data_IF_818926979904
#
_entry.id   IF_818926979904
#
_cell.length_a   1.000
_cell.length_b   1.000
_cell.length_c   1.000
_cell.angle_alpha   90.00
_cell.angle_beta   90.00
_cell.angle_gamma   90.00
#
_symmetry.space_group_name_H-M   'P 1'
#
loop_
_entity.id
_entity.type
_entity.pdbx_description
1 polymer ?
#
# COMPACT_ATOMS: atom_id res chain seq x y z
N UNK A 1 25.26 14.21 11.60
CA UNK A 1 25.48 12.70 10.77
C UNK A 1 24.41 11.67 11.39
N UNK A 2 24.12 10.63 10.39
CA UNK A 2 22.96 9.90 10.94
C UNK A 2 23.82 9.39 12.45
N UNK A 3 23.01 8.48 13.39
CA UNK A 3 23.74 7.71 14.44
C UNK A 3 23.93 6.45 13.59
N UNK A 4 25.35 5.86 13.94
CA UNK A 4 25.84 4.65 13.26
C UNK A 4 26.16 3.78 14.12
N UNK A 5 25.81 2.09 14.16
CA UNK A 5 26.70 1.11 14.68
C UNK A 5 27.63 0.83 13.87
N UNK A 6 29.10 0.71 14.52
CA UNK A 6 29.78 0.37 13.77
C UNK A 6 31.04 -0.71 14.14
N UNK A 7 31.39 -1.75 13.66
CA UNK A 7 32.49 -2.26 13.84
C UNK A 7 33.60 -2.13 13.66
N UNK A 8 34.73 -2.53 14.38
CA UNK A 8 36.16 -2.49 13.97
C UNK A 8 37.03 -3.42 13.40
N UNK A 9 37.04 -3.66 12.84
CA UNK A 9 38.03 -4.88 12.25
C UNK A 9 38.99 -4.80 12.49
N UNK A 10 40.03 -6.18 12.54
CA UNK A 10 41.36 -6.06 12.81
C UNK A 10 42.15 -6.58 11.99
N UNK A 11 41.71 -6.16 10.52
CA UNK A 11 42.17 -6.21 8.99
C UNK A 11 41.20 -5.48 8.45
N UNK A 12 42.42 -4.69 7.49
CA UNK A 12 41.72 -4.13 6.40
C UNK A 12 40.62 -4.45 5.40
N UNK A 13 40.00 -3.77 4.94
CA UNK A 13 38.62 -4.22 3.82
C UNK A 13 38.90 -3.92 2.88
N UNK A 14 39.03 -4.05 1.60
CA UNK A 14 39.09 -3.76 0.44
C UNK A 14 39.14 -2.60 -0.36
N UNK A 15 39.20 -1.25 0.74
CA UNK A 15 39.18 0.49 0.32
C UNK A 15 40.55 0.40 1.30
N UNK A 16 40.67 -0.17 2.06
CA UNK A 16 41.81 0.53 2.95
C UNK A 16 41.25 0.67 4.38
N UNK A 17 39.83 0.75 4.60
CA UNK A 17 39.26 0.47 6.30
C UNK A 17 39.02 -0.57 7.09
N UNK A 18 39.65 -0.01 8.44
CA UNK A 18 39.55 -0.96 9.33
C UNK A 18 37.63 -1.02 9.75
N UNK A 19 37.16 0.22 9.13
CA UNK A 19 35.92 0.68 9.89
C UNK A 19 34.49 0.17 8.88
N UNK A 20 33.66 -0.60 9.58
CA UNK A 20 32.14 -1.39 9.07
C UNK A 20 31.46 -0.67 9.44
N UNK A 21 30.40 -0.21 8.45
CA UNK A 21 29.18 0.60 9.31
C UNK A 21 28.33 -0.52 9.18
N UNK A 22 27.79 -1.17 10.60
CA UNK A 22 26.48 -1.99 10.71
C UNK A 22 24.83 -1.46 10.00
N UNK A 23 24.91 -0.39 10.92
CA UNK A 23 23.69 0.32 10.81
C UNK A 23 23.44 1.68 10.61
N UNK A 24 22.55 1.62 10.49
CA UNK A 24 22.27 4.02 10.44
C UNK A 24 20.90 4.26 11.08
N UNK A 25 20.92 4.90 11.80
CA UNK A 25 19.81 5.60 12.61
C UNK A 25 19.21 6.89 12.00
N UNK A 26 18.38 6.99 11.72
CA UNK A 26 17.87 8.64 11.33
C UNK A 26 17.81 9.75 12.37
N UNK A 27 18.61 10.61 12.40
CA UNK A 27 18.75 11.33 13.30
C UNK A 27 18.52 12.74 12.52
N UNK A 28 17.09 13.38 12.91
CA UNK A 28 16.88 14.45 11.98
C UNK A 28 17.94 16.20 12.43
N UNK A 29 18.61 15.85 13.52
CA UNK A 29 19.38 17.29 14.19
C UNK A 29 20.75 17.37 13.74
N UNK A 30 20.76 18.60 13.64
CA UNK A 30 19.75 20.21 14.26
C UNK A 30 19.13 20.30 12.64
N UNK A 31 17.94 20.76 12.86
CA UNK A 31 16.92 21.67 11.94
C UNK A 31 17.27 22.50 11.65
N UNK A 32 17.84 22.86 10.49
CA UNK A 32 18.29 24.50 10.50
C UNK A 32 17.05 25.24 10.22
N UNK A 33 16.04 24.99 9.19
CA UNK A 33 14.64 25.36 8.54
C UNK A 33 14.48 24.30 8.12
N UNK A 34 12.85 24.53 7.96
CA UNK A 34 12.12 23.75 7.54
C UNK A 34 10.74 24.66 6.76
N UNK A 35 9.80 23.52 5.53
CA UNK A 35 9.12 24.35 5.48
C UNK A 35 7.91 23.04 5.18
N UNK A 36 6.79 23.40 4.87
CA UNK A 36 5.35 22.28 4.98
C UNK A 36 5.12 22.51 3.24
N UNK A 37 4.71 21.32 3.01
CA UNK A 37 4.63 21.31 1.26
C UNK A 37 3.62 19.99 1.44
N UNK A 38 2.80 20.16 0.24
CA UNK A 38 1.93 19.23 -0.19
C UNK A 38 2.63 18.59 -1.99
N UNK A 39 3.61 18.18 -2.17
CA UNK A 39 4.36 18.25 -3.40
C UNK A 39 3.32 17.16 -4.27
N UNK A 40 2.47 16.21 -4.01
CA UNK A 40 1.74 15.25 -4.35
C UNK A 40 0.18 15.75 -4.31
N UNK A 41 -0.11 17.00 -3.78
CA UNK A 41 -1.52 17.87 -4.12
C UNK A 41 -2.31 16.36 -3.29
N UNK A 42 -2.22 15.48 -2.14
CA UNK A 42 -3.01 14.95 -1.35
C UNK A 42 -3.70 15.94 -0.73
N UNK A 43 -3.26 17.21 0.01
CA UNK A 43 -4.10 17.47 1.09
C UNK A 43 -3.03 16.91 2.94
N UNK A 44 -2.11 16.14 2.17
CA UNK A 44 -1.25 16.18 3.12
C UNK A 44 -0.40 16.98 3.77
N UNK A 45 0.10 17.47 4.52
CA UNK A 45 1.04 18.28 4.52
C UNK A 45 2.87 17.55 4.98
N UNK A 46 3.52 17.53 4.31
CA UNK A 46 4.72 16.82 4.06
C UNK A 46 5.79 17.69 5.26
N UNK A 47 6.84 17.60 5.38
CA UNK A 47 7.56 18.61 6.39
C UNK A 47 9.34 18.56 5.42
N UNK A 48 9.62 18.95 4.69
CA UNK A 48 10.97 19.19 4.21
C UNK A 48 11.69 19.93 5.19
N UNK A 49 12.60 19.88 5.46
CA UNK A 49 13.98 20.03 7.20
C UNK A 49 15.16 20.21 5.96
N UNK A 50 16.20 21.08 6.36
CA UNK A 50 17.22 21.54 6.33
C UNK A 50 17.50 20.79 7.32
N UNK A 51 18.40 19.28 7.60
CA UNK A 51 18.78 18.55 8.56
C UNK A 51 20.22 18.29 8.10
N UNK A 52 21.16 18.63 9.80
CA UNK A 52 22.86 18.11 9.89
C UNK A 52 23.24 19.65 9.45
N UNK A 53 24.92 19.28 9.41
CA UNK A 53 25.54 20.47 8.97
C UNK A 53 27.20 20.16 8.28
N UNK A 54 27.98 20.80 7.50
CA UNK A 54 28.61 20.39 6.93
C UNK A 54 28.99 19.19 5.78
N UNK A 55 29.44 18.14 5.76
CA UNK A 55 29.68 17.34 5.13
C UNK A 55 28.40 16.20 5.13
N UNK A 56 27.49 16.29 6.33
CA UNK A 56 26.32 15.85 6.67
C UNK A 56 25.02 16.71 6.26
N UNK A 57 25.36 17.52 5.57
CA UNK A 57 24.45 18.38 5.03
C UNK A 57 22.87 17.11 4.31
N UNK A 58 21.92 17.33 5.08
CA UNK A 58 20.78 17.04 3.86
C UNK A 58 19.22 17.75 3.83
N UNK A 59 18.66 17.63 3.16
CA UNK A 59 17.15 17.81 2.73
C UNK A 59 17.03 16.36 3.14
N UNK A 60 15.30 16.80 4.21
CA UNK A 60 14.73 15.15 4.34
C UNK A 60 13.25 15.49 4.81
N UNK A 61 12.58 14.57 4.04
CA UNK A 61 11.06 14.93 3.56
C UNK A 61 10.46 13.58 4.93
N UNK A 62 9.91 14.55 5.68
CA UNK A 62 8.89 13.62 6.71
C UNK A 62 7.49 13.57 5.80
N UNK A 63 6.83 12.04 5.90
CA UNK A 63 5.95 11.73 5.88
C UNK A 63 5.36 11.22 6.78
N UNK A 64 3.98 11.70 7.31
CA UNK A 64 3.01 10.97 8.92
C UNK A 64 2.59 9.79 7.71
N UNK A 65 2.67 8.18 8.36
CA UNK A 65 2.52 7.44 7.78
C UNK A 65 4.16 6.30 6.65
N UNK A 66 3.52 5.50 6.56
CA UNK A 66 4.22 4.17 6.18
C UNK A 66 4.57 4.67 4.67
N UNK A 67 6.15 4.49 4.10
CA UNK A 67 6.64 4.60 2.29
C UNK A 67 6.31 2.86 1.92
N UNK A 68 6.22 3.31 0.54
CA UNK A 68 6.48 2.03 -0.07
C UNK A 68 7.75 2.21 -1.15
N UNK A 69 8.40 1.51 -1.13
CA UNK A 69 9.71 1.77 -2.47
C UNK A 69 9.58 0.75 -3.14
N UNK A 70 9.07 1.43 -4.32
CA UNK A 70 8.87 0.75 -5.42
C UNK A 70 10.28 0.50 -6.34
N UNK A 71 10.11 -0.94 -6.90
CA UNK A 71 10.76 -1.47 -7.54
C UNK A 71 10.53 -1.68 -9.26
N UNK A 72 9.09 -2.15 -9.19
CA UNK A 72 8.86 -2.38 -10.91
C UNK A 72 6.99 -2.28 -10.95
N UNK A 73 6.71 -1.64 -11.81
CA UNK A 73 5.53 -0.77 -12.28
C UNK A 73 4.94 -1.34 -13.87
N UNK A 74 3.66 -2.09 -14.03
CA UNK A 74 3.39 -2.25 -15.20
C UNK A 74 1.90 -1.63 -15.42
N UNK A 75 1.67 -1.34 -16.35
CA UNK A 75 0.32 -0.21 -16.49
C UNK A 75 -0.99 -1.70 -17.14
N UNK A 76 -1.48 -1.75 -16.16
CA UNK A 76 -2.58 -3.05 -15.63
C UNK A 76 -4.07 -2.32 -15.60
N UNK A 77 -5.33 -2.28 -16.21
CA UNK A 77 -6.10 -1.16 -15.91
C UNK A 77 -7.49 -2.02 -15.16
N UNK A 78 -8.36 -1.78 -14.12
CA UNK A 78 -9.20 -2.41 -13.98
C UNK A 78 -9.90 -3.92 -13.01
N UNK A 79 -7.94 -4.31 -12.47
CA UNK A 79 -7.68 -4.91 -11.90
C UNK A 79 -8.75 -5.15 -10.24
N UNK A 80 -9.35 -6.45 -10.21
CA UNK A 80 -10.32 -6.89 -9.41
C UNK A 80 -10.31 -8.11 -8.22
N UNK A 81 -8.70 -8.41 -8.29
CA UNK A 81 -8.44 -9.75 -7.38
C UNK A 81 -6.83 -9.66 -7.57
N UNK A 82 -6.27 -9.81 -6.96
CA UNK A 82 -4.48 -10.71 -6.97
C UNK A 82 -4.22 -11.54 -5.80
N UNK A 83 -3.08 -12.45 -6.41
CA UNK A 83 -2.51 -13.84 -5.58
C UNK A 83 -1.14 -14.01 -6.11
N UNK A 84 -0.63 -14.12 -5.24
CA UNK A 84 0.88 -15.24 -5.47
C UNK A 84 0.76 -16.76 -5.39
N UNK A 85 1.21 -17.24 -6.17
CA UNK A 85 1.25 -19.00 -6.17
C UNK A 85 2.12 -19.14 -6.67
N UNK A 86 3.01 -20.30 -5.82
CA UNK A 86 3.91 -21.26 -6.72
C UNK A 86 4.28 -22.04 -7.45
N UNK A 87 5.28 -23.10 -8.01
CA UNK A 87 5.37 -23.89 -8.69
C UNK A 87 4.86 -25.06 -8.12
N UNK A 88 5.37 -25.01 -6.99
CA UNK A 88 5.30 -26.75 -6.05
C UNK A 88 5.23 -25.58 -4.71
N UNK A 89 4.63 -26.75 -3.71
CA UNK A 89 4.53 -25.94 -2.24
C UNK A 89 5.97 -26.67 -1.67
N UNK A 90 6.95 -27.40 -1.99
CA UNK A 90 7.99 -27.32 -1.95
C UNK A 90 8.90 -26.05 -2.42
N UNK A 91 8.73 -25.21 -2.74
CA UNK A 91 9.21 -23.94 -3.45
C UNK A 91 9.37 -22.84 -2.41
N UNK A 92 10.86 -22.62 -2.22
CA UNK A 92 10.94 -20.99 -0.69
C UNK A 92 10.29 -19.96 -1.70
N UNK A 93 10.08 -19.61 -2.33
CA UNK A 93 9.34 -18.46 -3.69
C UNK A 93 7.99 -18.51 -4.99
N UNK A 94 7.38 -17.53 -4.72
CA UNK A 94 6.23 -17.50 -5.54
C UNK A 94 6.80 -17.57 -6.38
N UNK A 95 6.22 -17.88 -7.83
CA UNK A 95 6.68 -17.78 -9.35
C UNK A 95 5.65 -17.64 -9.91
N UNK A 96 3.98 -17.26 -9.71
CA UNK A 96 3.18 -16.79 -10.30
C UNK A 96 2.57 -15.53 -9.48
N UNK A 97 1.87 -14.60 -10.45
CA UNK A 97 1.21 -13.53 -9.77
C UNK A 97 -0.12 -13.28 -10.93
N UNK A 98 -1.19 -13.95 -10.78
CA UNK A 98 -2.47 -14.07 -10.56
C UNK A 98 -3.20 -12.59 -10.24
N UNK A 99 -3.65 -12.52 -11.62
CA UNK A 99 -4.04 -10.95 -11.80
C UNK A 99 -5.94 -11.16 -12.13
N UNK A 100 -6.81 -11.08 -11.78
CA UNK A 100 -8.24 -11.01 -12.41
C UNK A 100 -9.06 -9.70 -12.75
N UNK A 101 -10.20 -9.61 -13.88
CA UNK A 101 -10.72 -8.75 -14.38
C UNK A 101 -11.78 -8.99 -14.08
N UNK A 102 -13.17 -8.07 -14.78
CA UNK A 102 -14.73 -8.28 -14.68
C UNK A 102 -14.51 -9.67 -15.53
N UNK A 103 -13.96 -10.00 -16.55
CA UNK A 103 -13.70 -11.07 -17.80
C UNK A 103 -12.95 -12.31 -17.94
N UNK A 104 -11.80 -11.54 -17.75
CA UNK A 104 -10.75 -12.59 -17.57
C UNK A 104 -9.62 -12.77 -16.25
N UNK A 105 -9.09 -13.73 -16.21
CA UNK A 105 -7.67 -13.85 -15.15
C UNK A 105 -6.22 -13.93 -16.36
N UNK A 106 -5.55 -13.14 -15.80
CA UNK A 106 -3.94 -13.39 -16.31
C UNK A 106 -3.09 -13.81 -15.27
N UNK A 107 -2.31 -14.75 -16.14
CA UNK A 107 -1.10 -15.27 -15.02
C UNK A 107 -0.01 -14.73 -15.58
N UNK A 108 1.00 -14.20 -14.17
CA UNK A 108 2.12 -13.53 -15.11
C UNK A 108 3.30 -14.36 -14.03
N UNK A 109 4.21 -15.76 -14.62
CA UNK A 109 5.26 -15.84 -14.27
C UNK A 109 6.05 -15.00 -14.24
N UNK A 110 7.21 -15.10 -12.99
CA UNK A 110 8.56 -14.47 -12.72
C UNK A 110 9.27 -15.11 -14.20
N UNK A 111 9.63 -14.13 -14.99
CA UNK A 111 10.70 -15.14 -15.97
C UNK A 111 11.95 -15.29 -15.55
N UNK A 112 13.10 -15.86 -16.25
CA UNK A 112 14.85 -15.87 -15.76
C UNK A 112 15.23 -14.76 -15.90
N UNK A 113 14.85 -13.72 -16.93
CA UNK A 113 15.18 -12.11 -17.07
C UNK A 113 14.53 -11.10 -16.20
N UNK A 114 13.56 -11.67 -14.80
CA UNK A 114 12.80 -11.18 -13.97
C UNK A 114 11.68 -10.03 -14.54
N UNK A 115 11.20 -10.55 -15.66
CA UNK A 115 10.21 -9.73 -16.48
C UNK A 115 8.98 -10.61 -16.06
N UNK A 116 7.55 -9.97 -16.22
CA UNK A 116 6.35 -10.48 -15.97
C UNK A 116 5.40 -10.28 -17.60
N UNK A 117 5.94 -11.47 -18.17
CA UNK A 117 5.36 -11.70 -19.61
C UNK A 117 4.05 -12.97 -18.66
N UNK A 118 2.78 -12.59 -19.87
CA UNK A 118 1.61 -13.65 -19.85
C UNK A 118 1.56 -15.23 -20.31
N UNK A 119 0.89 -15.67 -19.51
CA UNK A 119 0.81 -17.16 -19.55
C UNK A 119 -0.06 -17.84 -19.33
N UNK A 120 -0.83 -18.98 -19.44
CA UNK A 120 -1.60 -20.26 -18.73
C UNK A 120 -1.07 -21.18 -18.53
N UNK A 121 -1.76 -21.60 -17.67
CA UNK A 121 -2.15 -22.66 -16.79
C UNK A 121 -2.91 -23.52 -17.40
N UNK A 122 -3.13 -24.51 -17.73
CA UNK A 122 -3.75 -25.24 -18.33
C UNK A 122 -5.19 -26.04 -18.06
N UNK A 123 -4.96 -26.14 -16.50
CA UNK A 123 -6.13 -26.15 -15.54
C UNK A 123 -6.83 -25.15 -14.86
N UNK A 124 -6.48 -23.87 -15.34
CA UNK A 124 -6.61 -22.97 -14.91
C UNK A 124 -7.74 -22.12 -16.07
N UNK A 125 -8.72 -21.44 -15.47
CA UNK A 125 -9.69 -20.68 -16.94
C UNK A 125 -9.12 -19.28 -17.06
N UNK A 126 -8.66 -18.98 -17.88
CA UNK A 126 -8.41 -17.54 -18.16
C UNK A 126 -9.58 -16.79 -18.62
N UNK A 127 -10.51 -17.28 -18.85
CA UNK A 127 -11.48 -17.18 -20.17
C UNK A 127 -12.95 -16.34 -19.00
N UNK A 128 -12.51 -16.25 -17.58
CA UNK A 128 -13.33 -16.03 -16.30
C UNK A 128 -13.13 -15.09 -15.65
N UNK A 129 -13.38 -14.45 -14.53
CA UNK A 129 -13.56 -13.84 -13.46
C UNK A 129 -12.97 -14.28 -12.09
N UNK A 130 -11.46 -14.76 -11.73
CA UNK A 130 -11.45 -15.42 -10.10
C UNK A 130 -11.60 -14.72 -9.02
N UNK A 131 -12.75 -15.19 -8.49
CA UNK A 131 -12.79 -14.57 -6.95
C UNK A 131 -11.47 -14.98 -6.23
N UNK A 132 -11.26 -15.63 -5.61
CA UNK A 132 -10.14 -16.30 -4.88
C UNK A 132 -9.52 -17.52 -5.74
N UNK A 133 -7.82 -17.50 -5.59
CA UNK A 133 -6.94 -18.95 -5.75
C UNK A 133 -5.76 -18.76 -4.90
N UNK A 134 -5.36 -19.86 -4.12
CA UNK A 134 -4.18 -20.19 -3.61
C UNK A 134 -3.76 -21.47 -3.94
N UNK A 135 -2.39 -22.04 -2.87
CA UNK A 135 -1.71 -22.91 -2.97
C UNK A 135 -2.23 -23.92 -2.17
N UNK A 136 -2.56 -25.26 -2.54
CA UNK A 136 -2.57 -26.02 -1.40
C UNK A 136 -1.98 -27.02 -1.52
N UNK A 137 -2.35 -27.75 0.11
CA UNK A 137 -1.69 -29.26 0.28
C UNK A 137 -1.73 -30.30 -0.95
N UNK A 138 -0.91 -31.34 -0.92
CA UNK A 138 -0.42 -32.27 -1.59
C UNK A 138 0.08 -31.91 -3.33
N UNK A 139 0.54 -30.52 -3.52
CA UNK A 139 1.38 -30.11 -4.24
C UNK A 139 0.33 -29.42 -5.22
N UNK A 140 -1.40 -28.99 -5.04
CA UNK A 140 -2.59 -28.31 -5.61
C UNK A 140 -2.69 -27.13 -5.81
N UNK A 141 -3.15 -26.98 -6.55
CA UNK A 141 -3.76 -25.16 -6.50
C UNK A 141 -5.03 -24.66 -6.39
N UNK A 142 -5.74 -24.24 -5.90
CA UNK A 142 -7.40 -23.66 -6.08
C UNK A 142 -7.76 -22.49 -7.13
N UNK A 143 -8.42 -22.67 -7.31
CA UNK A 143 -9.20 -21.55 -8.64
C UNK A 143 -10.59 -21.42 -8.41
N UNK A 144 -11.23 -20.23 -7.53
CA UNK A 144 -13.12 -19.88 -7.89
C UNK A 144 -12.91 -18.76 -8.76
N UNK A 145 -14.06 -19.60 -10.14
CA UNK A 145 -14.68 -18.86 -10.77
C UNK A 145 -15.89 -18.33 -10.88
N UNK A 146 -16.12 -16.84 -11.19
CA UNK A 146 -17.15 -16.35 -11.25
C UNK A 146 -17.59 -16.21 -12.92
N UNK A 147 -18.27 -17.03 -13.30
CA UNK A 147 -19.29 -17.05 -14.40
C UNK A 147 -20.53 -16.31 -14.51
N UNK A 148 -20.66 -15.01 -14.80
CA UNK A 148 -21.71 -14.14 -15.32
C UNK A 148 -22.58 -15.28 -16.38
N UNK A 149 -23.99 -15.68 -15.60
CA UNK A 149 -25.03 -16.43 -16.75
C UNK A 149 -25.17 -14.87 -17.53
N UNK A 150 -24.73 -15.16 -19.07
CA UNK A 150 -24.89 -14.33 -19.80
C UNK A 150 -27.08 -14.88 -20.09
N UNK A 151 -27.75 -13.69 -20.38
CA UNK A 151 -29.02 -13.56 -20.43
C UNK A 151 -29.71 -14.70 -20.87
N UNK A 152 -30.20 -15.41 -21.51
CA UNK A 152 -30.67 -16.57 -22.02
C UNK A 152 -32.31 -15.80 -22.23
N UNK A 153 -31.90 -14.14 -22.83
CA UNK A 153 -33.55 -13.96 -23.00
C UNK A 153 -33.51 -13.62 -24.95
N UNK A 154 -32.44 -13.66 -25.39
CA UNK A 154 -32.84 -13.94 -27.08
C UNK A 154 -32.72 -14.79 -27.58
N UNK A 155 -32.87 -16.05 -27.17
CA UNK A 155 -32.80 -17.48 -27.76
C UNK A 155 -33.36 -18.67 -27.79
N UNK A 156 -34.99 -18.44 -27.64
CA UNK A 156 -36.10 -19.34 -27.77
C UNK A 156 -36.31 -20.30 -28.96
N UNK A 157 -35.54 -20.24 -29.37
CA UNK A 157 -35.63 -21.19 -31.03
C UNK A 157 -34.93 -22.08 -31.77
N UNK A 158 -33.98 -22.77 -30.50
CA UNK A 158 -32.90 -24.34 -30.31
C UNK A 158 -32.84 -25.29 -29.62
N UNK A 159 -33.99 -25.13 -28.49
CA UNK A 159 -33.99 -25.93 -27.45
C UNK A 159 -34.41 -27.13 -28.07
N UNK A 160 -33.42 -28.20 -27.97
CA UNK A 160 -33.66 -29.85 -27.48
C UNK A 160 -32.49 -30.22 -27.11
N UNK A 161 -31.20 -29.84 -28.17
CA UNK A 161 -30.19 -31.02 -28.01
C UNK A 161 -28.47 -30.17 -27.75
N UNK A 162 -28.52 -29.49 -26.49
CA UNK A 162 -27.68 -28.58 -25.90
C UNK A 162 -27.73 -28.70 -24.49
N UNK A 163 -28.46 -29.50 -24.15
CA UNK A 163 -27.76 -29.49 -22.20
C UNK A 163 -26.68 -30.17 -21.22
N UNK A 164 -25.93 -29.68 -22.25
CA UNK A 164 -24.15 -29.91 -22.31
C UNK A 164 -23.77 -28.94 -21.75
N UNK A 165 -23.91 -27.52 -21.80
CA UNK A 165 -23.23 -25.75 -21.68
C UNK A 165 -23.84 -25.15 -20.90
N UNK A 166 -24.62 -25.66 -19.66
CA UNK A 166 -24.57 -24.73 -19.11
C UNK A 166 -23.68 -24.98 -18.19
N UNK A 167 -22.51 -24.32 -18.07
CA UNK A 167 -21.14 -23.69 -16.77
C UNK A 167 -22.05 -23.41 -15.85
N UNK A 168 -22.42 -24.57 -14.47
CA UNK A 168 -22.51 -23.64 -13.57
C UNK A 168 -21.04 -23.26 -12.47
N UNK A 169 -21.42 -22.21 -11.88
CA UNK A 169 -19.92 -22.16 -11.12
C UNK A 169 -19.26 -22.34 -10.71
N UNK A 170 -17.80 -22.45 -11.17
CA UNK A 170 -16.78 -23.68 -10.82
C UNK A 170 -15.43 -23.04 -9.46
N UNK A 171 -15.36 -24.23 -8.53
CA UNK A 171 -14.54 -24.54 -8.16
C UNK A 171 -13.74 -25.54 -8.71
N UNK A 172 -12.16 -24.98 -9.36
CA UNK A 172 -10.98 -25.85 -9.80
C UNK A 172 -9.72 -26.23 -9.00
N UNK A 173 -9.58 -27.54 -8.77
CA UNK A 173 -8.34 -28.06 -8.23
C UNK A 173 -7.21 -28.57 -9.28
N UNK A 174 -6.29 -28.02 -9.42
CA UNK A 174 -4.87 -28.27 -10.45
C UNK A 174 -3.82 -28.48 -9.80
N UNK A 175 -3.24 -29.71 -10.49
CA UNK A 175 -2.45 -30.32 -9.97
C UNK A 175 -0.89 -28.84 -10.58
N UNK A 176 -0.50 -28.51 -8.77
CA UNK A 176 0.87 -27.16 -9.43
C UNK A 176 2.18 -27.96 -10.23
N UNK A 177 2.46 -29.34 -9.75
CA UNK A 177 3.28 -29.84 -11.07
C UNK A 177 3.29 -30.21 -12.39
N UNK A 178 2.10 -30.76 -12.78
CA UNK A 178 1.35 -31.26 -14.01
C UNK A 178 0.67 -30.58 -14.93
N UNK A 179 -0.09 -29.34 -14.02
CA UNK A 179 -0.66 -28.19 -14.36
C UNK A 179 -2.20 -28.77 -15.01
N UNK A 180 -2.58 -29.97 -14.69
CA UNK A 180 -3.89 -30.61 -15.56
C UNK A 180 -5.04 -30.31 -13.87
N UNK A 181 -5.92 -30.86 -14.65
CA UNK A 181 -7.46 -30.26 -13.50
C UNK A 181 -7.55 -31.75 -13.36
N UNK A 182 -7.01 -31.83 -11.40
CA UNK A 182 -7.45 -33.06 -10.79
C UNK A 182 -9.40 -32.91 -10.62
N UNK A 183 -9.86 -31.98 -10.21
CA UNK A 183 -11.58 -32.04 -9.51
C UNK A 183 -11.98 -30.71 -10.28
N UNK A 184 -13.36 -30.60 -9.72
CA UNK A 184 -13.97 -29.35 -10.84
C UNK A 184 -15.41 -29.32 -9.51
N UNK A 185 -15.60 -28.97 -8.68
CA UNK A 185 -16.74 -28.48 -7.65
C UNK A 185 -17.87 -27.52 -8.91
N UNK A 186 -18.69 -28.00 -8.27
CA UNK A 186 -19.51 -27.57 -9.21
C UNK A 186 -20.93 -27.03 -8.22
N UNK A 187 -21.14 -25.32 -7.99
CA UNK A 187 -22.31 -24.95 -7.34
C UNK A 187 -23.96 -25.39 -7.65
N UNK A 188 -24.64 -26.19 -7.14
CA UNK A 188 -26.06 -26.62 -6.94
C UNK A 188 -26.96 -25.60 -7.76
N UNK A 189 -27.68 -26.37 -8.73
CA UNK A 189 -28.50 -25.65 -9.71
C UNK A 189 -29.53 -24.42 -9.47
N UNK A 190 -28.75 -23.10 -9.91
CA UNK A 190 -29.56 -21.87 -9.66
C UNK A 190 -28.98 -20.98 -8.56
N UNK A 191 -27.65 -21.87 -7.66
CA UNK A 191 -26.85 -20.95 -7.11
C UNK A 191 -25.69 -20.55 -7.51
N UNK A 192 -25.42 -19.78 -6.72
CA UNK A 192 -23.84 -18.94 -7.29
C UNK A 192 -23.32 -18.67 -6.34
N UNK A 193 -21.81 -18.99 -6.55
CA UNK A 193 -20.29 -18.36 -5.57
C UNK A 193 -20.29 -17.22 -5.56
N UNK A 194 -20.60 -16.48 -4.60
CA UNK A 194 -20.80 -15.40 -4.36
C UNK A 194 -18.98 -14.30 -4.24
N UNK A 195 -18.86 -15.14 -2.40
CA UNK A 195 -17.80 -14.61 -2.24
C UNK A 195 -16.80 -16.02 -1.76
N UNK A 196 -15.34 -16.79 -2.14
CA UNK A 196 -14.66 -17.40 -2.02
C UNK A 196 -13.76 -16.91 -0.70
N UNK A 197 -13.46 -17.91 -0.06
CA UNK A 197 -11.90 -17.88 0.22
C UNK A 197 -11.20 -19.28 1.17
N UNK A 198 -9.72 -19.64 0.94
CA UNK A 198 -9.06 -20.84 0.86
C UNK A 198 -8.19 -20.77 2.22
N UNK A 199 -7.79 -21.52 2.75
CA UNK A 199 -6.31 -21.79 3.56
C UNK A 199 -5.73 -22.85 2.76
N UNK A 200 -4.28 -23.43 2.65
CA UNK A 200 -3.75 -24.30 2.49
C UNK A 200 -4.63 -25.95 2.40
N UNK A 201 -5.35 -26.14 3.34
CA UNK A 201 -6.23 -27.09 3.50
C UNK A 201 -7.67 -27.29 3.19
N UNK A 202 -8.14 -26.29 3.04
CA UNK A 202 -9.54 -26.32 3.50
C UNK A 202 -10.17 -25.09 2.86
N UNK A 203 -11.21 -24.47 1.94
CA UNK A 203 -12.27 -23.86 1.18
C UNK A 203 -13.19 -23.47 1.81
N UNK A 204 -13.84 -22.23 2.01
CA UNK A 204 -15.11 -21.86 2.23
C UNK A 204 -15.81 -21.00 1.34
N UNK A 205 -17.04 -21.41 0.78
CA UNK A 205 -17.68 -20.54 -0.16
C UNK A 205 -18.69 -20.14 -0.12
N UNK A 206 -19.32 -19.35 -0.30
CA UNK A 206 -20.63 -18.39 0.49
C UNK A 206 -21.87 -18.15 -1.30
N UNK A 207 -22.73 -19.20 -1.40
CA UNK A 207 -23.44 -18.96 -2.26
C UNK A 207 -24.99 -18.43 -2.46
N UNK A 208 -24.98 -18.18 -3.58
CA UNK A 208 -26.53 -17.49 -3.32
C UNK A 208 -27.40 -18.32 -2.74
N UNK A 209 -29.07 -18.24 -2.38
CA UNK A 209 -30.04 -18.73 -1.57
C UNK A 209 -29.72 -19.12 0.27
N UNK A 210 -27.97 -18.02 0.49
CA UNK A 210 -27.99 -17.77 2.12
C UNK A 210 -27.07 -19.27 2.42
N UNK A 211 -26.76 -20.16 1.41
CA UNK A 211 -25.95 -21.47 2.18
C UNK A 211 -24.71 -21.29 1.87
N UNK A 212 -23.54 -21.71 2.87
CA UNK A 212 -22.44 -21.74 3.08
C UNK A 212 -22.17 -22.96 2.44
N UNK A 213 -21.22 -23.54 1.62
CA UNK A 213 -20.82 -24.67 1.76
C UNK A 213 -19.21 -24.68 1.97
N UNK A 214 -18.65 -25.38 2.31
CA UNK A 214 -17.53 -25.68 3.15
C UNK A 214 -16.77 -27.31 2.91
N UNK A 215 -15.42 -27.02 2.14
CA UNK A 215 -14.64 -28.01 1.65
C UNK A 215 -13.30 -27.89 2.37
N UNK A 216 -12.63 -29.60 2.30
CA UNK A 216 -11.51 -30.14 2.95
C UNK A 216 -10.56 -30.15 1.14
N UNK A 217 -9.28 -29.84 1.26
CA UNK A 217 -8.68 -30.38 0.08
C UNK A 217 -7.70 -31.68 0.55
N UNK A 218 -8.16 -32.44 -0.47
CA UNK A 218 -7.63 -34.24 0.05
C UNK A 218 -6.71 -34.03 -1.21
N UNK A 219 -5.98 -35.14 -1.51
CA UNK A 219 -5.30 -35.77 -2.59
C UNK A 219 -6.25 -36.18 -3.68
N UNK A 220 -6.23 -34.93 -4.60
CA UNK A 220 -7.13 -35.21 -5.74
C UNK A 220 -8.50 -35.01 -5.49
N UNK A 221 -8.97 -34.73 -4.31
CA UNK A 221 -10.54 -34.31 -4.12
C UNK A 221 -10.87 -33.42 -2.66
N UNK A 222 -12.07 -33.16 -3.61
CA UNK A 222 -13.08 -32.05 -1.94
C UNK A 222 -13.78 -32.78 -1.15
N UNK A 223 -13.57 -32.65 0.31
CA UNK A 223 -14.58 -33.78 1.41
C UNK A 223 -14.81 -32.17 2.60
N UNK A 224 -15.98 -32.75 2.88
CA UNK A 224 -16.90 -31.21 3.59
C UNK A 224 -16.13 -31.62 5.15
N UNK A 225 -15.52 -31.16 5.77
CA UNK A 225 -14.61 -31.10 7.06
C UNK A 225 -13.84 -30.08 7.40
N UNK A 226 -13.58 -29.78 8.32
CA UNK A 226 -13.75 -29.50 9.92
C UNK A 226 -12.89 -27.27 10.22
N UNK A 227 -13.51 -26.58 10.93
CA UNK A 227 -13.28 -25.54 11.16
C UNK A 227 -14.15 -24.67 11.81
N UNK A 228 -13.76 -23.43 12.22
CA UNK A 228 -14.22 -22.15 12.29
C UNK A 228 -14.83 -21.12 11.09
N UNK A 229 -15.61 -20.83 10.99
CA UNK A 229 -15.98 -19.92 10.10
C UNK A 229 -16.50 -18.18 10.95
N UNK A 230 -15.88 -17.33 10.16
CA UNK A 230 -16.33 -15.95 10.27
C UNK A 230 -17.43 -15.32 9.46
N UNK A 231 -18.40 -15.16 9.25
CA UNK A 231 -19.02 -14.60 8.36
C UNK A 231 -20.05 -13.55 8.67
N UNK A 232 -19.60 -12.26 7.51
CA UNK A 232 -20.36 -11.36 7.90
C UNK A 232 -21.75 -11.12 6.57
N UNK A 233 -22.82 -10.57 7.33
CA UNK A 233 -24.49 -11.22 6.77
C UNK A 233 -25.08 -9.33 6.56
N UNK A 234 -25.29 -9.45 4.92
CA UNK A 234 -26.46 -8.30 5.22
C UNK A 234 -27.29 -7.87 5.65
N UNK A 235 -28.31 -9.46 5.31
CA UNK A 235 -29.37 -8.69 5.92
C UNK A 235 -30.03 -8.94 7.73
N UNK A 236 -29.14 -8.95 8.35
CA UNK A 236 -29.50 -8.76 9.94
C UNK A 236 -28.31 -7.90 10.25
N UNK A 237 -27.27 -7.43 9.20
CA UNK A 237 -26.02 -6.60 9.55
C UNK A 237 -25.48 -6.79 10.84
N UNK A 238 -24.86 -8.28 10.76
CA UNK A 238 -23.91 -9.25 11.98
C UNK A 238 -22.76 -9.35 11.26
N UNK A 239 -21.92 -10.16 11.92
CA UNK A 239 -20.64 -10.95 11.77
C UNK A 239 -21.92 -12.10 13.25
N UNK A 240 -21.19 -13.34 11.90
CA UNK A 240 -21.67 -14.34 13.09
C UNK A 240 -20.30 -15.40 12.84
N UNK A 241 -20.03 -16.22 14.12
CA UNK A 241 -18.81 -16.74 14.23
C UNK A 241 -20.26 -18.37 14.03
N UNK A 242 -19.46 -19.34 12.95
CA UNK A 242 -20.06 -20.66 12.67
C UNK A 242 -19.15 -22.00 13.20
N UNK A 243 -19.26 -22.67 13.80
CA UNK A 243 -18.90 -23.93 13.66
C UNK A 243 -19.48 -25.11 12.69
N UNK A 244 -17.69 -25.45 12.04
CA UNK A 244 -18.25 -26.22 11.13
C UNK A 244 -17.47 -27.37 11.31
N UNK A 245 -18.41 -28.47 11.13
CA UNK A 245 -19.32 -28.94 9.68
C UNK A 245 -20.54 -28.27 9.96
N UNK A 246 -21.38 -28.30 10.81
CA UNK A 246 -22.18 -28.21 11.41
C UNK A 246 -23.14 -27.03 10.69
N UNK A 247 -21.98 -25.59 10.64
CA UNK A 247 -22.77 -24.68 10.82
C UNK A 247 -23.81 -23.79 11.46
N UNK A 248 -23.89 -24.15 12.59
CA UNK A 248 -24.34 -23.65 13.93
C UNK A 248 -23.65 -22.79 14.31
N UNK A 249 -24.45 -21.51 14.36
CA UNK A 249 -24.07 -19.97 14.77
C UNK A 249 -23.12 -20.30 16.17
N UNK A 250 -22.65 -19.88 16.41
CA UNK A 250 -21.99 -19.82 18.03
C UNK A 250 -21.88 -18.31 18.72
N UNK A 251 -21.60 -17.36 17.66
CA UNK A 251 -21.47 -16.56 18.43
C UNK A 251 -22.38 -15.08 17.03
N UNK A 252 -23.48 -14.69 17.42
CA UNK A 252 -24.14 -13.56 16.29
C UNK A 252 -23.62 -12.62 17.38
N UNK A 253 -22.64 -10.91 16.63
CA UNK A 253 -22.64 -10.08 17.18
C UNK A 253 -23.30 -9.19 15.84
N UNK A 254 -24.47 -8.23 16.31
CA UNK A 254 -24.79 -7.10 15.25
C UNK A 254 -23.85 -5.87 15.30
N UNK A 255 -23.65 -5.77 13.89
CA UNK A 255 -23.02 -4.50 14.04
C UNK A 255 -23.58 -3.41 14.24
N UNK A 256 -24.90 -3.29 13.87
CA UNK A 256 -25.90 -1.66 14.00
C UNK A 256 -25.56 -0.80 13.08
N UNK A 257 -26.62 -0.09 13.21
CA UNK A 257 -27.05 0.78 11.99
C UNK A 257 -27.24 0.31 10.99
N UNK A 258 -27.25 1.14 9.78
CA UNK A 258 -27.62 0.28 8.18
C UNK A 258 -26.99 0.01 7.34
N UNK A 259 -25.58 -0.39 7.47
CA UNK A 259 -24.34 -0.09 6.98
C UNK A 259 -23.41 -1.55 7.08
N UNK A 260 -23.66 -2.37 5.96
CA UNK A 260 -23.26 -3.56 5.64
C UNK A 260 -21.77 -3.85 5.78
N UNK A 261 -21.72 -5.35 6.14
CA UNK A 261 -20.05 -5.97 6.41
C UNK A 261 -19.82 -5.83 4.54
N UNK A 262 -18.79 -5.45 4.47
CA UNK A 262 -17.36 -5.40 3.12
C UNK A 262 -16.60 -6.76 3.32
N UNK A 263 -15.84 -6.77 4.30
CA UNK A 263 -14.76 -7.87 4.39
C UNK A 263 -14.67 -8.18 5.73
N UNK A 264 -14.45 -9.24 6.07
CA UNK A 264 -14.18 -10.03 7.23
C UNK A 264 -12.95 -10.77 7.61
N UNK A 265 -12.06 -10.38 8.26
CA UNK A 265 -10.52 -11.74 8.52
C UNK A 265 -10.44 -11.85 10.02
N UNK A 266 -10.52 -13.18 10.21
CA UNK A 266 -9.69 -13.51 10.84
C UNK A 266 -8.05 -13.86 10.97
N UNK A 267 -7.18 -13.35 11.68
CA UNK A 267 -5.93 -12.93 12.44
C UNK A 267 -5.57 -12.95 13.61
N UNK A 268 -4.18 -13.15 14.05
CA UNK A 268 -3.63 -13.49 15.15
C UNK A 268 -2.11 -12.76 15.30
N UNK A 269 -2.50 -11.48 16.46
CA UNK A 269 -1.11 -10.56 16.25
C UNK A 269 -0.57 -10.71 17.56
N UNK A 270 0.56 -10.97 18.14
CA UNK A 270 1.46 -10.75 19.61
C UNK A 270 0.88 -12.14 20.09
N UNK A 271 -0.25 -12.98 19.27
CA UNK A 271 -0.72 -14.11 20.68
C UNK A 271 -1.85 -14.21 20.71
N UNK A 272 -2.66 -13.05 20.54
CA UNK A 272 -4.24 -12.76 20.25
C UNK A 272 -4.93 -12.75 19.49
N UNK A 273 -5.46 -13.91 19.07
CA UNK A 273 -6.87 -13.97 18.03
C UNK A 273 -7.54 -12.81 17.93
N UNK A 274 -7.99 -11.90 16.87
CA UNK A 274 -8.72 -11.08 16.89
C UNK A 274 -9.90 -11.37 15.01
N UNK A 275 -11.10 -10.79 15.08
CA UNK A 275 -11.95 -10.67 14.15
C UNK A 275 -11.92 -9.15 14.09
N UNK A 276 -11.16 -8.46 13.02
CA UNK A 276 -11.59 -7.60 11.99
C UNK A 276 -12.47 -7.76 10.97
N UNK A 277 -13.45 -6.76 10.87
CA UNK A 277 -14.86 -6.55 10.08
C UNK A 277 -14.49 -5.03 9.73
N UNK A 278 -14.38 -4.79 8.11
CA UNK A 278 -14.81 -3.25 7.13
C UNK A 278 -16.05 -3.44 7.01
N UNK A 279 -16.38 -2.10 6.98
CA UNK A 279 -17.88 -1.68 6.83
C UNK A 279 -17.59 -1.29 5.23
N UNK A 280 -19.02 -0.96 5.01
CA UNK A 280 -19.45 0.01 3.64
C UNK A 280 -18.74 1.13 3.74
N UNK A 281 -18.61 1.60 4.94
CA UNK A 281 -18.41 3.35 5.28
C UNK A 281 -16.80 3.74 5.75
N UNK A 282 -15.99 2.97 5.16
CA UNK A 282 -14.74 2.88 5.67
C UNK A 282 -14.42 2.92 7.46
N UNK A 283 -15.54 2.15 7.89
CA UNK A 283 -15.04 1.78 8.99
C UNK A 283 -14.39 0.61 9.54
N UNK A 284 -13.63 -0.05 10.02
CA UNK A 284 -13.29 -0.95 10.93
C UNK A 284 -13.64 -1.37 12.36
N UNK A 285 -14.36 -2.43 12.55
CA UNK A 285 -14.99 -3.08 13.86
C UNK A 285 -13.81 -3.99 14.22
N UNK A 286 -12.91 -4.22 15.69
CA UNK A 286 -12.03 -4.81 15.63
C UNK A 286 -12.80 -5.83 16.70
N UNK A 287 -12.78 -6.72 17.24
CA UNK A 287 -13.32 -7.76 18.67
C UNK A 287 -11.76 -8.95 18.54
N UNK A 288 -11.77 -8.74 20.07
CA UNK A 288 -10.81 -9.69 20.66
C UNK A 288 -11.74 -11.27 20.38
N UNK A 289 -11.00 -12.44 19.65
CA UNK A 289 -11.66 -13.78 19.44
C UNK A 289 -11.25 -14.44 20.29
N UNK A 290 -11.76 -15.34 20.94
CA UNK A 290 -11.53 -16.42 22.35
C UNK A 290 -11.45 -17.93 20.73
N UNK A 291 -10.69 -18.37 20.02
CA UNK A 291 -10.40 -19.19 19.33
C UNK A 291 -10.92 -20.45 19.79
N UNK A 292 -10.98 -21.04 21.10
CA UNK A 292 -11.51 -21.86 21.88
C UNK A 292 -13.15 -21.99 22.38
N UNK A 293 -13.55 -21.04 22.10
CA UNK A 293 -15.01 -20.68 22.64
C UNK A 293 -16.31 -20.25 21.06
N UNK A 294 -15.27 -19.33 20.72
CA UNK A 294 -15.65 -18.72 19.51
C UNK A 294 -16.13 -17.60 19.75
N UNK A 295 -16.61 -17.01 21.25
CA UNK A 295 -16.82 -15.59 21.80
C UNK A 295 -15.93 -14.42 20.98
N UNK A 296 -16.63 -12.95 21.37
CA UNK A 296 -16.54 -12.16 20.20
C UNK A 296 -16.15 -11.26 21.97
N UNK A 297 -15.28 -10.43 21.96
CA UNK A 297 -15.01 -9.45 23.21
C UNK A 297 -14.87 -8.19 22.61
N UNK A 298 -14.33 -7.61 23.66
CA UNK A 298 -13.12 -6.13 23.41
C UNK A 298 -13.67 -5.42 22.26
N UNK A 299 -14.65 -5.07 21.74
CA UNK A 299 -15.74 -4.25 20.38
C UNK A 299 -14.76 -3.12 20.54
N UNK A 300 -14.30 -2.50 19.50
CA UNK A 300 -13.76 -1.44 19.08
C UNK A 300 -14.33 -0.70 17.72
N UNK A 301 -14.55 0.24 17.33
CA UNK A 301 -14.77 1.42 15.93
C UNK A 301 -13.80 2.00 15.98
N UNK A 302 -12.97 1.91 14.75
CA UNK A 302 -12.24 2.36 14.30
C UNK A 302 -12.46 3.28 12.69
N UNK A 303 -12.67 4.71 11.92
CA UNK A 303 -12.07 5.08 10.73
C UNK A 303 -10.91 5.09 10.46
N UNK A 304 -10.79 4.22 8.81
CA UNK A 304 -9.82 4.21 8.58
C UNK A 304 -9.56 5.07 6.98
N UNK A 305 -10.91 5.09 6.78
CA UNK A 305 -11.24 5.71 5.04
C UNK A 305 -12.44 5.88 4.72
N UNK A 306 -12.89 6.37 3.42
CA UNK A 306 -14.41 6.79 3.53
C UNK A 306 -14.97 5.54 2.20
N UNK A 307 -13.93 4.60 1.26
CA UNK A 307 -14.65 3.35 0.87
C UNK A 307 -14.25 2.40 1.76
N UNK A 308 -15.03 0.77 1.90
CA UNK A 308 -14.62 -0.18 1.89
C UNK A 308 -13.16 -0.84 2.10
N UNK A 309 -12.88 -1.50 2.77
CA UNK A 309 -11.18 -2.07 2.91
C UNK A 309 -10.07 -1.41 3.98
N UNK A 310 -9.43 -1.74 3.92
CA UNK A 310 -8.04 -1.37 5.11
C UNK A 310 -6.96 -0.75 3.48
N UNK A 311 -7.31 -1.79 2.60
CA UNK A 311 -6.83 -1.42 1.06
C UNK A 311 -7.83 -0.59 0.23
N UNK A 312 -7.57 0.90 0.58
CA UNK A 312 -8.66 1.70 0.01
C UNK A 312 -8.26 3.01 -0.40
N UNK A 313 -9.10 4.25 -0.24
CA UNK A 313 -8.92 5.71 -0.47
C UNK A 313 -8.03 6.11 0.86
N UNK A 314 -7.49 5.33 1.80
CA UNK A 314 -6.42 5.42 2.94
C UNK A 314 -5.92 4.28 3.26
N UNK A 315 -5.34 3.20 2.53
CA UNK A 315 -4.12 2.07 2.71
C UNK A 315 -3.89 2.26 4.25
N UNK A 316 -4.16 1.18 4.67
CA UNK A 316 -3.77 0.84 6.47
C UNK A 316 -2.84 -0.26 6.82
N UNK A 317 -2.13 0.44 6.96
CA UNK A 317 -1.54 -1.39 7.86
C UNK A 317 -1.95 -1.45 9.20
N UNK A 318 -2.45 -2.47 9.73
CA UNK A 318 -3.06 -2.96 11.38
C UNK A 318 -1.69 -4.22 11.71
N UNK A 319 -1.03 -3.29 12.57
CA UNK A 319 -0.18 -4.61 12.95
C UNK A 319 -0.59 -4.21 14.76
N UNK A 320 0.19 -4.73 15.33
CA UNK A 320 0.10 -4.79 17.41
C UNK A 320 1.58 -4.61 17.83
N UNK A 321 1.87 -4.08 18.86
CA UNK A 321 2.37 -3.51 19.29
C UNK A 321 2.51 -3.29 20.75
N UNK A 322 3.18 -4.16 21.78
CA UNK A 322 2.79 -4.54 23.30
C UNK A 322 1.60 -4.63 23.37
N UNK A 323 0.95 -5.49 22.88
CA UNK A 323 -0.42 -6.00 23.19
C UNK A 323 -1.88 -5.12 22.45
N UNK A 324 -1.31 -4.39 21.47
CA UNK A 324 -1.98 -3.05 21.37
C UNK A 324 -2.41 -2.98 19.83
N UNK A 325 -3.73 -2.82 19.14
CA UNK A 325 -3.39 -2.83 17.32
C UNK A 325 -3.46 -1.27 17.49
N UNK A 326 -2.17 -1.28 16.55
CA UNK A 326 -2.06 -0.15 16.34
C UNK A 326 -2.50 0.27 14.77
N UNK A 327 -2.46 1.56 14.20
CA UNK A 327 -2.96 1.75 12.84
C UNK A 327 -2.05 3.01 12.57
N UNK A 328 -1.67 2.58 11.03
CA UNK A 328 -0.83 3.50 10.27
C UNK A 328 -1.06 3.90 9.11
N UNK A 329 -1.50 4.94 8.25
CA UNK A 329 -1.87 5.12 6.96
C UNK A 329 -0.15 4.46 6.02
N UNK A 330 -0.62 4.12 4.81
CA UNK A 330 0.34 3.98 3.81
C UNK A 330 0.81 5.76 2.77
N UNK A 331 1.52 5.89 2.46
CA UNK A 331 1.91 6.78 1.72
C UNK A 331 1.45 6.55 0.06
N UNK A 332 0.23 6.17 0.03
CA UNK A 332 -0.16 5.67 -1.42
C UNK A 332 -1.21 6.11 -1.55
N UNK A 333 -1.82 6.27 -3.00
CA UNK A 333 -3.13 6.67 -3.60
C UNK A 333 -4.29 5.44 -3.49
N UNK A 334 -5.30 5.83 -3.35
CA UNK A 334 -5.83 4.60 -3.62
C UNK A 334 -5.56 3.31 -4.31
N UNK A 335 -5.71 2.49 -3.42
CA UNK A 335 -5.15 0.91 -3.46
C UNK A 335 -5.95 -0.09 -3.47
N UNK A 336 -6.46 -0.40 -4.42
CA UNK A 336 -7.71 -1.65 -4.83
C UNK A 336 -7.52 -2.55 -4.25
N UNK A 337 -6.36 -3.60 -4.33
CA UNK A 337 -6.05 -4.91 -4.09
C UNK A 337 -4.61 -4.96 -3.74
N UNK A 338 -3.72 -5.54 -2.80
CA UNK A 338 -2.60 -6.24 -2.56
C UNK A 338 -2.54 -7.81 -2.23
N UNK A 339 -1.14 -8.56 -2.37
CA UNK A 339 -0.91 -9.21 -1.66
C UNK A 339 0.39 -9.33 -1.56
N UNK A 340 1.22 -10.29 -0.55
CA UNK A 340 2.23 -10.34 -0.64
C UNK A 340 2.90 -11.30 -2.24
N UNK A 341 4.10 -11.20 -2.01
CA UNK A 341 4.29 -11.88 -3.57
C UNK A 341 6.61 -11.67 -3.48
N UNK A 342 6.70 -13.16 -2.72
CA UNK A 342 8.03 -13.63 -2.18
C UNK A 342 8.26 -14.01 -3.52
N UNK A 343 8.73 -13.41 -4.82
CA UNK A 343 9.81 -14.30 -5.65
C UNK A 343 11.32 -14.40 -5.57
N UNK A 344 12.04 -14.42 -6.31
CA UNK A 344 13.02 -14.70 -6.29
C UNK A 344 13.74 -13.73 -6.79
N UNK A 345 13.60 -12.90 -7.35
CA UNK A 345 13.79 -11.77 -8.05
C UNK A 345 13.14 -10.25 -7.00
N UNK A 346 12.24 -10.77 -6.34
CA UNK A 346 11.56 -9.93 -5.26
C UNK A 346 11.58 -10.50 -4.40
N UNK A 347 12.42 -10.80 -3.03
CA UNK A 347 12.02 -11.55 -2.25
C UNK A 347 11.41 -10.41 -0.97
N UNK A 348 10.71 -11.02 -0.53
CA UNK A 348 9.63 -9.98 0.74
C UNK A 348 8.93 -9.01 0.50
N UNK A 349 8.45 -9.29 -0.85
CA UNK A 349 7.62 -8.24 -1.10
C UNK A 349 6.16 -8.00 -1.33
N UNK A 350 5.86 -7.04 -1.76
CA UNK A 350 4.17 -6.95 -2.09
C UNK A 350 3.68 -6.58 -3.35
N UNK A 351 2.89 -7.11 -4.19
CA UNK A 351 1.94 -6.67 -4.99
C UNK A 351 1.13 -5.52 -4.73
N UNK A 352 0.31 -4.33 -5.34
CA UNK A 352 -0.05 -3.44 -5.07
C UNK A 352 -0.82 -3.24 -6.63
N UNK A 353 -2.25 -3.49 -6.62
CA UNK A 353 -2.84 -2.69 -7.33
C UNK A 353 -3.39 -1.63 -7.41
N UNK A 354 -3.22 -0.16 -8.11
CA UNK A 354 -3.92 0.88 -7.83
C UNK A 354 -4.69 1.06 -9.28
N UNK A 355 -5.02 2.73 -8.80
CA UNK A 355 -5.98 2.90 -10.36
C UNK A 355 -5.34 2.86 -11.63
N UNK A 356 -5.13 1.70 -12.91
CA UNK A 356 -3.96 1.28 -13.71
C UNK A 356 -3.59 1.06 -13.86
N UNK A 357 -2.27 1.23 -12.56
CA UNK A 357 -0.61 0.18 -12.62
C UNK A 357 -1.13 -0.61 -11.42
N UNK A 358 -0.38 -1.73 -11.74
CA UNK A 358 0.14 -2.67 -10.63
C UNK A 358 1.66 -1.99 -10.54
N UNK A 359 1.86 -2.37 -9.44
CA UNK A 359 3.17 -1.91 -8.85
C UNK A 359 3.65 -2.78 -7.40
N UNK A 360 5.11 -3.32 -7.75
CA UNK A 360 6.07 -4.40 -6.88
C UNK A 360 6.84 -3.49 -5.56
N UNK A 361 6.66 -3.64 -4.68
CA UNK A 361 7.80 -3.15 -4.01
C UNK A 361 7.38 -3.54 -2.50
N UNK A 362 8.76 -2.68 -1.74
CA UNK A 362 8.68 -3.23 0.23
C UNK A 362 7.47 -2.09 0.63
N UNK A 363 6.87 -2.64 1.72
CA UNK A 363 6.72 -1.40 2.96
C UNK A 363 8.06 -1.46 3.77
N UNK A 364 8.02 -0.01 3.80
CA UNK A 364 9.57 0.94 4.71
C UNK A 364 8.90 0.43 6.02
N UNK A 365 10.18 0.20 7.34
CA UNK A 365 9.95 0.11 8.70
C UNK A 365 8.44 0.78 9.41
N UNK A 366 7.96 -0.24 9.63
CA UNK A 366 6.23 0.26 10.36
C UNK A 366 6.49 0.92 11.40
N UNK A 367 7.21 2.35 10.91
CA UNK A 367 6.87 3.73 11.76
C UNK A 367 5.76 4.53 11.77
N UNK A 368 5.67 5.68 12.50
CA UNK A 368 4.26 6.75 12.22
C UNK A 368 5.02 7.55 11.53
N UNK A 369 6.40 7.59 11.39
CA UNK A 369 7.10 9.25 10.29
C UNK A 369 7.86 7.99 9.45
N UNK A 370 7.99 7.94 7.67
CA UNK A 370 9.00 7.78 6.59
C UNK A 370 9.74 8.84 6.70
N UNK A 371 10.65 8.94 6.71
CA UNK A 371 11.84 10.05 6.46
C UNK A 371 12.82 9.69 5.45
N UNK A 372 12.35 10.29 4.39
CA UNK A 372 12.98 9.94 2.68
C UNK A 372 14.39 11.31 3.23
N UNK A 373 15.62 10.75 3.31
CA UNK A 373 16.62 11.25 3.10
C UNK A 373 17.51 11.77 1.70
N UNK A 374 17.56 13.32 1.60
CA UNK A 374 18.52 13.15 0.32
C UNK A 374 19.53 14.18 0.57
N UNK A 375 21.44 13.66 0.50
CA UNK A 375 22.13 14.07 0.84
C UNK A 375 22.70 15.20 -0.14
N UNK A 376 23.22 16.15 0.45
CA UNK A 376 24.25 17.30 -0.18
C UNK A 376 25.54 17.52 -0.50
N UNK A 377 26.12 16.51 0.42
CA UNK A 377 27.58 16.78 0.05
C UNK A 377 28.14 17.64 1.24
N UNK A 378 29.02 18.40 0.80
CA UNK A 378 30.03 19.14 1.79
C UNK A 378 29.09 20.60 1.76
N UNK A 379 27.91 20.86 1.34
CA UNK A 379 27.18 21.86 1.63
C UNK A 379 25.70 21.97 3.05
N UNK A 380 26.26 22.61 3.77
CA UNK A 380 25.00 22.73 4.59
C UNK A 380 24.45 23.15 4.29
N UNK A 381 22.95 22.75 4.69
CA UNK A 381 21.36 23.71 4.24
C UNK A 381 21.11 24.68 5.16
N UNK A 382 20.96 25.74 4.54
CA UNK A 382 20.63 27.26 5.49
C UNK A 382 19.52 27.60 5.54
N UNK A 383 18.80 27.00 4.35
CA UNK A 383 16.89 27.33 4.33
C UNK A 383 16.77 26.30 3.64
N UNK A 384 14.95 26.60 3.26
CA UNK A 384 14.65 26.07 2.84
C UNK A 384 12.60 26.60 2.37
N UNK A 385 12.29 26.71 1.26
CA UNK A 385 10.73 27.16 1.27
C UNK A 385 10.53 26.77 -0.11
N UNK A 386 9.01 26.22 -0.48
CA UNK A 386 8.14 25.83 -1.33
C UNK A 386 7.33 27.36 -2.02
N UNK A 387 6.82 27.02 -2.98
CA UNK A 387 6.22 28.45 -3.33
C UNK A 387 4.72 27.59 -4.15
N UNK A 388 3.92 27.35 -2.94
CA UNK A 388 2.43 27.02 -3.39
C UNK A 388 1.66 28.57 -2.74
N UNK A 389 2.07 29.74 -3.66
CA UNK A 389 2.17 31.23 -3.25
C UNK A 389 3.09 31.79 -2.32
N UNK A 390 2.82 32.98 -1.68
CA UNK A 390 4.13 33.56 -0.93
C UNK A 390 4.41 33.79 0.12
N UNK A 391 4.83 33.29 0.86
CA UNK A 391 6.22 34.32 1.88
C UNK A 391 7.35 33.98 2.35
N UNK A 392 8.36 34.49 2.80
CA UNK A 392 9.53 33.85 3.42
C UNK A 392 10.32 33.04 3.08
N UNK A 393 11.28 33.33 2.37
CA UNK A 393 11.46 33.92 1.49
C UNK A 393 10.80 34.63 0.10
N UNK A 394 11.38 35.51 0.29
CA UNK A 394 10.23 36.54 -1.06
C UNK A 394 10.53 35.52 -2.38
N UNK A 395 9.49 34.72 -2.87
CA UNK A 395 8.68 34.87 -3.82
C UNK A 395 7.97 36.20 -3.67
N UNK A 396 7.58 37.49 -4.43
CA UNK A 396 6.97 37.95 -4.79
C UNK A 396 6.53 38.16 -6.61
N UNK A 397 5.47 37.71 -7.11
CA UNK A 397 4.67 38.45 -7.96
C UNK A 397 4.77 40.14 -7.55
N UNK A 398 5.95 40.81 -8.59
CA UNK A 398 5.53 42.16 -8.41
C UNK A 398 3.75 42.22 -8.72
N UNK A 399 3.62 43.65 -8.37
CA UNK A 399 1.90 44.04 -8.66
C UNK A 399 1.44 44.06 -9.75
N UNK A 400 2.01 44.30 -10.73
CA UNK A 400 2.03 44.49 -12.27
C UNK A 400 3.00 43.02 -13.64
N UNK A 401 3.14 42.28 -12.72
CA UNK A 401 3.67 40.94 -13.28
C UNK A 401 3.88 39.59 -12.71
N UNK A 402 3.18 38.85 -13.63
CA UNK A 402 2.20 37.22 -12.86
C UNK A 402 3.68 36.00 -12.73
N UNK A 403 5.22 36.73 -13.04
CA UNK A 403 6.23 36.07 -12.77
C UNK A 403 6.51 35.69 -11.22
N UNK A 404 7.33 34.77 -11.16
CA UNK A 404 7.72 34.40 -9.83
C UNK A 404 8.65 34.35 -9.85
N UNK A 405 9.24 35.14 -8.94
CA UNK A 405 10.89 35.46 -8.28
C UNK A 405 10.96 34.74 -7.74
N UNK A 406 12.61 34.54 -7.21
CA UNK A 406 13.52 33.92 -6.06
C UNK A 406 14.67 35.31 -5.29
N UNK A 407 13.73 35.26 -4.20
CA UNK A 407 14.66 37.13 -4.19
C UNK A 407 15.64 36.23 -2.62
N UNK A 408 16.88 36.03 -3.17
CA UNK A 408 17.59 35.57 -2.02
C UNK A 408 18.70 36.97 -1.44
N UNK A 409 18.27 36.99 0.19
CA UNK A 409 19.32 38.07 0.65
C UNK A 409 21.32 37.56 1.03
N UNK A 410 21.81 38.29 1.12
CA UNK A 410 23.47 37.95 1.35
C UNK A 410 23.98 38.65 2.07
N UNK A 411 25.09 38.62 2.79
CA UNK A 411 25.99 39.45 3.69
C UNK A 411 27.14 39.05 3.12
N UNK A 412 28.09 39.69 2.86
CA UNK A 412 29.62 40.43 2.87
C UNK A 412 30.07 39.99 4.08
N UNK A 413 30.53 38.45 4.98
CA UNK A 413 31.40 38.40 5.57
C UNK A 413 33.21 38.38 5.76
N UNK A 414 33.04 39.66 6.23
CA UNK A 414 34.79 40.03 6.20
C UNK A 414 35.15 39.50 7.66
N UNK A 415 36.19 39.11 7.89
CA UNK A 415 37.09 38.60 8.97
C UNK A 415 37.87 39.85 9.93
N UNK A 416 37.62 40.56 9.80
CA UNK A 416 37.88 41.78 10.47
C UNK A 416 36.63 42.65 10.88
N UNK A 417 35.61 42.24 10.60
CA UNK A 417 34.40 43.20 10.68
C UNK A 417 33.32 41.55 11.73
N UNK A 418 33.25 41.85 13.42
CA UNK A 418 32.63 41.03 13.97
C UNK A 418 30.86 40.95 13.43
N UNK A 419 30.40 42.09 13.33
CA UNK A 419 28.78 41.93 12.38
C UNK A 419 29.31 42.38 10.85
N UNK A 420 28.78 41.59 10.10
CA UNK A 420 28.90 42.17 8.58
C UNK A 420 28.12 43.48 8.14
N UNK A 421 28.78 44.31 8.08
CA UNK A 421 28.39 45.71 7.53
C UNK A 421 27.44 46.23 6.35
N UNK A 422 27.61 44.71 5.12
CA UNK A 422 27.40 45.16 3.89
C UNK A 422 26.81 43.87 3.50
N UNK A 423 25.44 44.03 2.82
CA UNK A 423 24.78 42.49 1.80
C UNK A 423 24.28 43.59 0.69
N UNK A 424 23.64 42.20 -0.05
CA UNK A 424 23.08 42.71 -1.62
C UNK A 424 21.86 41.21 -1.59
N UNK A 425 20.56 42.06 -2.15
CA UNK A 425 19.82 41.65 -2.64
C UNK A 425 20.21 40.87 -3.94
N UNK A 426 19.94 39.54 -4.33
CA UNK A 426 19.80 39.27 -5.55
C UNK A 426 17.96 38.69 -5.83
N UNK A 427 17.95 39.03 -6.72
CA UNK A 427 16.23 38.77 -7.77
C UNK A 427 16.34 37.59 -8.37
N UNK A 428 16.24 36.51 -8.19
CA UNK A 428 16.36 35.45 -9.78
C UNK A 428 15.06 35.48 -10.29
N UNK A 429 14.87 34.65 -11.42
CA UNK A 429 14.09 34.09 -12.01
C UNK A 429 14.45 32.69 -12.50
N UNK A 430 13.25 31.87 -12.74
CA UNK A 430 13.58 30.07 -13.40
C UNK A 430 13.17 30.13 -14.57
N UNK A 431 13.74 30.27 -15.98
CA UNK A 431 13.49 29.91 -17.15
C UNK A 431 14.10 28.67 -17.81
N UNK A 432 13.60 27.47 -18.37
CA UNK A 432 13.86 26.72 -19.04
C UNK A 432 15.19 25.66 -18.03
N UNK A 433 14.66 25.77 -16.22
CA UNK A 433 15.30 25.16 -15.67
C UNK A 433 16.72 25.76 -15.04
N UNK A 434 17.05 26.89 -15.29
CA UNK A 434 18.17 27.69 -14.91
C UNK A 434 17.61 29.13 -14.34
N UNK A 435 18.59 29.34 -13.36
CA UNK A 435 18.32 30.60 -12.58
C UNK A 435 19.05 31.13 -13.27
N UNK A 436 18.24 32.74 -13.78
CA UNK A 436 18.62 34.13 -14.00
C UNK A 436 18.57 35.37 -13.41
N UNK A 437 19.79 35.77 -13.40
CA UNK A 437 20.04 37.11 -12.40
C UNK A 437 19.07 38.02 -13.48
N UNK A 438 17.97 39.12 -12.69
CA UNK A 438 17.04 39.49 -13.14
C UNK A 438 17.33 41.05 -12.50
N UNK A 439 17.13 41.42 -11.12
CA UNK A 439 18.13 42.37 -10.37
C UNK A 439 19.43 42.07 -9.36
N UNK A 440 19.74 43.23 -8.81
CA UNK A 440 20.99 43.03 -7.63
C UNK A 440 20.94 44.49 -6.95
N UNK A 441 20.89 44.23 -5.57
CA UNK A 441 20.56 45.78 -4.83
C UNK A 441 21.22 45.40 -3.44
N UNK A 442 22.65 46.34 -3.60
CA UNK A 442 23.18 46.82 -2.00
C UNK A 442 22.66 47.23 -1.47
N UNK A 443 23.33 46.92 -0.15
CA UNK A 443 22.36 47.07 1.15
C UNK A 443 23.80 47.32 2.16
N UNK A 444 23.77 48.31 3.39
CA UNK A 444 24.44 49.04 4.16
C UNK A 444 24.26 48.00 5.95
N UNK A 445 23.33 47.17 5.40
CA UNK A 445 23.08 46.43 6.65
C UNK A 445 22.98 44.70 6.57
N UNK A 446 23.31 43.82 6.77
CA UNK A 446 23.14 42.42 6.35
C UNK A 446 21.75 42.18 6.59
N UNK A 447 21.31 41.42 5.68
CA UNK A 447 19.79 40.52 5.47
C UNK A 447 19.45 39.84 6.08
N UNK A 448 19.24 39.53 7.66
CA UNK A 448 18.36 38.91 8.48
C UNK A 448 17.34 38.95 8.45
N UNK A 449 16.80 37.45 8.14
CA UNK A 449 15.24 37.23 7.82
C UNK A 449 14.15 38.65 8.00
N UNK A 450 13.97 39.09 9.27
CA UNK A 450 13.12 39.92 10.02
C UNK A 450 13.50 41.48 9.17
N UNK A 451 14.51 42.07 8.76
CA UNK A 451 15.15 43.16 8.79
C UNK A 451 14.02 43.24 6.96
N UNK A 452 14.12 42.18 5.96
CA UNK A 452 13.75 42.07 4.57
C UNK A 452 11.93 42.79 5.33
N UNK A 453 11.53 41.90 5.93
CA UNK A 453 9.63 42.37 5.20
C UNK A 453 9.68 43.85 5.50
N UNK A 454 10.08 44.60 6.57
CA UNK A 454 10.13 46.40 7.26
C UNK A 454 10.40 47.05 5.73
N UNK A 455 11.36 46.44 4.82
CA UNK A 455 11.50 47.73 3.68
C UNK A 455 10.49 47.22 2.37
N UNK A 456 10.32 45.78 2.05
CA UNK A 456 9.06 45.86 0.79
C UNK A 456 7.88 46.10 1.20
N UNK A 457 7.39 46.35 2.75
CA UNK A 457 6.31 46.89 3.23
C UNK A 457 6.41 48.49 3.53
N UNK A 458 7.72 49.24 3.53
CA UNK A 458 7.51 50.29 3.26
C UNK A 458 7.71 50.66 1.71
N UNK A 459 8.44 49.72 1.22
CA UNK A 459 7.93 50.65 -0.36
C UNK A 459 6.26 50.48 -0.86
N UNK A 460 5.35 49.96 -0.19
CA UNK A 460 3.71 49.89 -0.19
C UNK A 460 3.33 51.28 0.58
N UNK A 461 4.29 52.12 1.19
CA UNK A 461 3.44 53.27 1.91
C UNK A 461 4.30 54.84 0.98
N UNK A 462 5.01 54.17 0.38
CA UNK A 462 5.81 55.71 -0.33
C UNK A 462 5.59 55.86 -2.00
N UNK A 463 4.27 56.00 -2.63
CA UNK A 463 4.43 56.70 -4.21
C UNK A 463 3.84 58.15 -3.80
#
# INVERSE_FOLDING_TARGET
MPIQLVKLNLQLDAKGSYVEVLERYVNLGPIVDFCVVDLERQGQGQVVTCSGAYKDGSLRVVLNGIGINEQASVELQGIKGMWSLRSSTDDLHDFFLVVSFISETRILPMNIEDELEETEIQGFSSQVQTLFCHDAVFNQLVQVCHLIPLSLSLLSFFYVSVQRLCHFKLLRLVSSTSRDLEHEWHAPAGYSINVATANVTQVLLATGGKHLVYLEIGDGVLIEKNQLAAVGRWTDISVQIYSLPDLNCITKEHLGGEIIPRSVLLCTFEGISYLLCALGDGHLLNFTLNATTGELTDRKKVSLGTQPFAASDRPTVIYSSNKKLLYSNVNLKEVSHMCPFNSAAFPDRLAIAKEGELTIGTIDDIQKLHIRSIPLGEHAPSAIRSSPGPLQYVVCSFSDDSNVYYCVGTAYVLPEENEPTKGRILVFLVEDGKLQLIAEKETRICLFSECFQWKTSCCHQSK
#
